data_IF_888865917642
#
_entry.id   IF_888865917642
#
_cell.length_a   1.000
_cell.length_b   1.000
_cell.length_c   1.000
_cell.angle_alpha   90.00
_cell.angle_beta   90.00
_cell.angle_gamma   90.00
#
_symmetry.space_group_name_H-M   'P 1'
#
loop_
_entity.id
_entity.type
_entity.pdbx_description
1 polymer ?
#
# COMPACT_ATOMS: atom_id res chain seq x y z
N UNK A 1 -0.05 -14.31 -2.05
CA UNK A 1 0.20 -14.08 -1.43
C UNK A 1 -0.26 -14.75 0.12
N UNK A 2 0.36 -15.18 1.23
CA UNK A 2 -0.56 -15.54 2.51
C UNK A 2 0.21 -14.50 3.49
N UNK A 3 -0.57 -13.47 4.32
CA UNK A 3 -0.23 -13.23 5.34
C UNK A 3 -0.72 -13.46 6.66
N UNK A 4 0.28 -13.68 7.61
CA UNK A 4 0.11 -14.70 8.95
C UNK A 4 0.18 -13.31 10.08
N UNK A 5 -0.40 -12.80 11.23
CA UNK A 5 0.06 -12.06 12.26
C UNK A 5 -0.18 -13.43 13.27
N UNK A 6 0.86 -13.15 14.63
CA UNK A 6 0.29 -14.07 15.66
C UNK A 6 0.95 -13.40 16.70
N UNK A 7 -0.18 -13.40 17.39
CA UNK A 7 -0.22 -12.95 19.30
C UNK A 7 0.66 -11.07 19.08
N UNK A 8 0.48 -10.31 17.72
CA UNK A 8 0.94 -9.25 17.64
C UNK A 8 0.28 -8.60 19.05
N UNK A 9 1.04 -7.45 19.78
CA UNK A 9 1.36 -6.83 20.68
C UNK A 9 1.94 -5.39 20.44
N UNK A 10 1.85 -4.37 20.26
CA UNK A 10 1.81 -2.87 20.65
C UNK A 10 1.43 -2.17 21.44
N UNK A 11 2.74 -2.01 22.24
CA UNK A 11 2.83 -0.61 23.74
C UNK A 11 3.28 0.44 23.17
N UNK A 12 2.78 1.24 23.69
CA UNK A 12 4.07 3.07 23.75
C UNK A 12 3.87 3.08 25.30
N UNK A 13 4.81 2.67 25.84
CA UNK A 13 5.00 2.81 27.64
C UNK A 13 3.95 1.82 28.18
N UNK A 14 2.80 2.43 28.65
CA UNK A 14 1.90 1.63 29.17
C UNK A 14 0.56 1.16 28.70
N UNK A 15 0.37 1.97 27.47
CA UNK A 15 -0.62 2.16 27.08
C UNK A 15 -0.66 1.06 25.99
N UNK A 16 -1.25 0.04 25.84
CA UNK A 16 -1.46 -1.04 24.47
C UNK A 16 -2.38 -0.60 23.61
N UNK A 17 -2.10 -0.42 22.49
CA UNK A 17 -2.50 -0.38 21.42
C UNK A 17 -3.42 -1.06 20.53
N UNK A 18 -2.46 -2.25 20.14
CA UNK A 18 -2.44 -3.44 20.05
C UNK A 18 -2.61 -4.86 21.24
N UNK A 19 -3.24 -5.63 21.40
CA UNK A 19 -2.93 -6.59 22.46
C UNK A 19 -3.20 -8.00 22.14
N UNK A 20 -2.75 -8.97 21.73
CA UNK A 20 -2.60 -10.26 20.97
C UNK A 20 -3.45 -10.68 20.07
N UNK A 21 -3.11 -9.61 18.74
CA UNK A 21 -3.65 -9.92 17.75
C UNK A 21 -3.18 -10.71 16.98
N UNK A 22 -4.14 -11.72 16.53
CA UNK A 22 -3.62 -12.96 15.51
C UNK A 22 -4.76 -12.54 14.18
N UNK A 23 -4.49 -12.88 13.38
CA UNK A 23 -5.03 -12.62 11.73
C UNK A 23 -4.29 -13.29 10.96
N UNK A 24 -5.25 -13.94 9.78
CA UNK A 24 -4.06 -14.40 8.52
C UNK A 24 -5.61 -14.01 7.22
N UNK A 25 -4.62 -13.45 6.13
CA UNK A 25 -4.86 -13.45 5.01
C UNK A 25 -4.08 -14.07 3.90
N UNK A 26 -5.47 -15.15 3.72
CA UNK A 26 -5.02 -15.50 2.63
C UNK A 26 -5.00 -15.55 1.07
N UNK A 27 -4.28 -15.68 0.00
CA UNK A 27 -4.30 -15.53 -1.46
C UNK A 27 -5.77 -15.47 -1.82
N UNK A 28 -6.54 -14.03 -2.59
CA UNK A 28 -7.09 -13.96 -3.41
C UNK A 28 -8.18 -13.37 -2.60
N UNK A 29 -7.64 -12.95 -0.70
CA UNK A 29 -8.87 -13.11 -0.12
C UNK A 29 -8.74 -11.71 0.27
N UNK A 30 -10.13 -10.43 0.75
CA UNK A 30 -10.10 -9.28 0.99
C UNK A 30 -10.98 -9.42 2.56
N UNK A 31 -9.56 -8.80 3.44
CA UNK A 31 -9.96 -8.89 4.87
C UNK A 31 -10.18 -7.17 5.31
N UNK A 32 -11.58 -7.15 5.54
CA UNK A 32 -12.25 -5.64 6.16
C UNK A 32 -11.80 -5.46 8.02
N UNK A 33 -10.30 -4.57 8.24
CA UNK A 33 -10.64 -4.24 9.43
C UNK A 33 -11.40 -3.25 10.26
N UNK A 34 -12.37 -3.92 11.00
CA UNK A 34 -13.34 -2.69 11.46
C UNK A 34 -13.13 -2.43 12.85
N UNK A 35 -13.16 -1.30 13.25
CA UNK A 35 -13.59 -1.22 15.04
C UNK A 35 -13.23 1.26 14.63
N UNK A 36 -13.79 1.23 16.06
CA UNK A 36 -13.97 2.66 16.01
C UNK A 36 -12.17 3.27 15.86
N UNK A 37 -12.86 4.63 15.88
CA UNK A 37 -11.22 5.75 16.01
C UNK A 37 -10.75 5.51 17.40
N UNK A 38 -9.74 5.34 17.36
CA UNK A 38 -8.65 4.66 18.27
C UNK A 38 -8.62 3.51 18.55
N UNK A 39 -8.86 2.61 18.24
CA UNK A 39 -8.75 1.06 18.06
C UNK A 39 -7.51 0.41 17.93
N UNK A 40 -6.76 0.97 17.14
CA UNK A 40 -5.32 0.46 17.18
C UNK A 40 -5.54 -0.19 15.62
N UNK A 41 -6.68 0.34 14.61
CA UNK A 41 -5.76 -0.37 13.33
C UNK A 41 -4.97 0.79 12.64
N UNK A 42 -4.92 1.10 12.58
CA UNK A 42 -3.56 1.94 11.86
C UNK A 42 -2.30 1.76 12.46
N UNK A 43 -2.66 1.47 13.58
CA UNK A 43 -1.18 0.97 15.00
C UNK A 43 -0.70 -0.47 13.97
N UNK A 44 -1.99 -1.45 14.12
CA UNK A 44 -1.73 -2.52 13.60
C UNK A 44 -1.01 -2.42 11.84
N UNK A 45 -1.44 -2.03 10.89
CA UNK A 45 -1.22 -2.23 9.88
C UNK A 45 0.41 -1.59 9.55
N UNK A 46 0.65 0.03 10.57
CA UNK A 46 1.97 0.42 10.93
C UNK A 46 2.51 -1.01 11.22
N UNK A 47 2.45 -1.18 12.14
CA UNK A 47 3.32 -2.90 12.17
C UNK A 47 3.53 -3.61 11.46
N UNK A 48 2.54 -3.60 10.82
CA UNK A 48 3.01 -4.88 9.81
C UNK A 48 3.66 -4.24 8.63
N UNK A 49 3.53 -3.13 7.95
CA UNK A 49 4.25 -2.13 6.77
C UNK A 49 5.47 -1.88 7.61
N UNK A 50 6.15 -2.24 8.66
CA UNK A 50 7.10 -2.13 8.82
C UNK A 50 7.89 -0.56 9.47
N UNK A 51 6.76 0.06 9.31
CA UNK A 51 6.69 1.46 10.14
C UNK A 51 6.97 1.57 11.77
N UNK A 52 6.26 0.78 12.10
CA UNK A 52 6.33 0.53 13.53
C UNK A 52 6.55 -1.47 14.21
N UNK A 53 7.61 -1.45 14.98
CA UNK A 53 8.50 -2.37 15.41
C UNK A 53 7.03 -3.11 16.93
N UNK A 54 6.72 -4.31 16.21
CA UNK A 54 5.99 -5.16 17.52
C UNK A 54 6.79 -4.76 18.93
N UNK A 55 5.67 -5.18 19.66
CA UNK A 55 6.77 -5.01 20.88
C UNK A 55 6.73 -6.59 21.59
N UNK A 56 5.64 -7.32 21.28
CA UNK A 56 5.65 -9.28 20.58
C UNK A 56 5.09 -9.55 19.85
N UNK A 57 5.17 -11.24 19.55
CA UNK A 57 4.64 -11.50 18.40
C UNK A 57 5.27 -11.44 17.11
N UNK A 58 4.71 -12.25 15.94
CA UNK A 58 4.77 -12.51 14.95
C UNK A 58 4.32 -12.13 13.55
N UNK A 59 5.50 -11.72 12.22
CA UNK A 59 4.71 -11.42 10.90
C UNK A 59 5.03 -12.62 10.47
N UNK A 60 4.46 -13.05 9.81
CA UNK A 60 4.70 -13.81 8.76
C UNK A 60 4.27 -14.43 7.50
N UNK A 61 5.37 -14.10 5.96
CA UNK A 61 4.90 -14.12 4.70
C UNK A 61 5.01 -15.18 4.19
N UNK A 62 4.17 -16.12 3.59
CA UNK A 62 4.08 -17.08 3.01
C UNK A 62 4.47 -18.34 3.96
N UNK A 63 4.09 -18.07 4.82
CA UNK A 63 5.01 -18.83 6.04
C UNK A 63 6.02 -19.26 6.56
N UNK A 64 6.69 -17.58 5.68
CA UNK A 64 8.15 -17.51 6.55
C UNK A 64 8.18 -15.89 7.69
N UNK A 65 9.04 -16.48 8.64
CA UNK A 65 9.16 -15.25 9.46
C UNK A 65 9.46 -14.12 9.39
N UNK A 66 9.24 -12.83 9.18
CA UNK A 66 9.89 -11.73 8.37
C UNK A 66 10.14 -10.83 10.00
N UNK A 67 11.14 -9.60 9.64
CA UNK A 67 11.16 -9.10 10.78
C UNK A 67 11.83 -7.92 9.91
N UNK A 68 10.15 -6.68 10.21
CA UNK A 68 10.83 -5.47 9.49
C UNK A 68 11.48 -4.83 10.02
N UNK A 69 12.67 -3.84 9.54
CA UNK A 69 13.64 -3.05 10.28
C UNK A 69 12.61 -1.31 9.87
N UNK A 70 11.93 -1.39 8.85
CA UNK A 70 11.33 -0.37 8.12
C UNK A 70 10.58 -0.95 6.72
N UNK A 71 9.99 0.54 6.42
CA UNK A 71 8.90 0.02 5.15
C UNK A 71 9.77 -0.59 3.94
N UNK A 72 10.78 -0.74 3.92
CA UNK A 72 11.79 -1.28 2.43
C UNK A 72 11.53 -3.15 2.29
N UNK A 73 11.89 -2.97 3.78
CA UNK A 73 11.52 -4.71 4.09
C UNK A 73 10.79 -5.63 3.86
N UNK A 74 9.16 -4.49 4.80
CA UNK A 74 8.23 -5.13 4.05
C UNK A 74 7.75 -4.79 2.63
N UNK A 75 8.17 -3.63 1.99
CA UNK A 75 8.00 -4.05 0.13
C UNK A 75 8.94 -5.27 -0.30
N UNK A 76 10.06 -5.35 0.20
CA UNK A 76 10.72 -6.63 -0.68
C UNK A 76 10.48 -7.94 -0.42
N UNK A 77 9.10 -7.89 0.80
CA UNK A 77 8.75 -9.16 1.02
C UNK A 77 7.13 -9.32 0.18
N UNK A 78 6.63 -8.08 0.13
CA UNK A 78 5.65 -8.22 -1.18
C UNK A 78 4.54 -7.52 -0.85
N UNK A 79 4.94 -6.48 0.51
CA UNK A 79 3.80 -6.24 0.82
C UNK A 79 3.79 -4.25 0.50
N UNK A 80 2.30 -3.61 -0.66
CA UNK A 80 2.79 -2.59 -0.61
C UNK A 80 1.86 -1.94 0.37
N UNK A 81 1.27 -0.52 0.53
CA UNK A 81 0.52 -0.17 1.44
C UNK A 81 0.31 1.33 0.84
N UNK A 82 -1.22 2.11 0.60
CA UNK A 82 -1.73 2.66 0.32
C UNK A 82 -2.51 3.80 1.62
N UNK A 83 -1.52 4.67 1.94
CA UNK A 83 -1.96 5.49 3.13
C UNK A 83 -2.71 6.76 2.99
N UNK A 84 -3.79 6.49 4.16
CA UNK A 84 -4.91 7.48 4.30
C UNK A 84 -4.84 9.11 3.68
N UNK A 85 -3.68 9.38 3.28
CA UNK A 85 -2.78 11.02 3.29
C UNK A 85 -2.49 10.37 1.75
N UNK A 86 -2.52 10.96 0.59
CA UNK A 86 -1.67 10.48 -0.94
C UNK A 86 -0.30 11.24 -0.50
N UNK A 87 0.75 10.22 -1.03
CA UNK A 87 2.62 10.31 -1.00
C UNK A 87 2.94 10.84 -2.51
N UNK A 88 1.88 11.65 -2.57
CA UNK A 88 1.87 12.00 -4.52
C UNK A 88 2.68 13.56 -4.35
N UNK A 89 3.53 13.79 -5.45
CA UNK A 89 4.10 14.86 -5.64
C UNK A 89 3.25 15.60 -6.43
N UNK A 90 2.59 16.52 -5.65
CA UNK A 90 1.52 17.39 -7.02
C UNK A 90 2.32 17.71 -8.69
N UNK A 91 3.34 18.63 -8.54
CA UNK A 91 3.60 18.86 -9.79
C UNK A 91 4.12 17.78 -10.83
N UNK A 92 4.42 17.05 -10.20
CA UNK A 92 4.58 15.79 -10.79
C UNK A 92 4.32 14.89 -11.68
N UNK A 93 4.38 14.46 -13.09
CA UNK A 93 3.27 13.18 -13.73
C UNK A 93 2.97 11.84 -12.79
N UNK A 94 2.59 11.41 -13.63
CA UNK A 94 1.54 10.44 -12.72
C UNK A 94 3.21 9.22 -12.81
N UNK A 95 3.67 8.79 -13.83
CA UNK A 95 4.94 8.43 -14.16
C UNK A 95 6.41 8.34 -13.03
N UNK A 96 6.64 9.76 -13.01
CA UNK A 96 7.31 10.13 -12.29
C UNK A 96 7.43 9.91 -10.44
N UNK A 97 6.35 10.12 -10.23
CA UNK A 97 5.51 9.80 -8.76
C UNK A 97 5.96 8.42 -9.04
N UNK A 98 5.06 7.33 -9.77
CA UNK A 98 5.31 5.93 -9.55
C UNK A 98 6.88 5.74 -9.43
N UNK A 99 7.87 6.44 -9.84
CA UNK A 99 9.16 5.93 -10.18
C UNK A 99 9.74 6.48 -8.95
N UNK A 100 9.38 7.46 -8.34
CA UNK A 100 10.20 7.48 -6.96
C UNK A 100 10.65 6.80 -5.68
N UNK A 101 11.89 6.67 -5.59
CA UNK A 101 12.45 4.99 -4.51
C UNK A 101 12.29 3.79 -5.28
N UNK A 102 12.10 4.12 -7.05
CA UNK A 102 12.49 2.87 -7.33
C UNK A 102 12.91 2.91 -9.11
N UNK A 103 13.50 3.93 -8.97
CA UNK A 103 14.41 4.40 -10.42
C UNK A 103 14.75 3.84 -11.59
N UNK A 104 14.22 3.53 -12.23
CA UNK A 104 14.92 2.81 -13.53
C UNK A 104 15.89 3.80 -14.53
N UNK A 105 17.13 3.70 -14.77
CA UNK A 105 17.98 4.36 -15.42
C UNK A 105 18.72 3.93 -16.53
N UNK A 106 18.82 4.69 -17.17
CA UNK A 106 19.61 4.72 -18.13
C UNK A 106 21.06 5.13 -18.60
N UNK A 107 21.86 4.98 -17.60
CA UNK A 107 23.05 5.88 -17.78
C UNK A 107 23.10 5.93 -16.09
N UNK A 108 23.41 7.43 -16.69
CA UNK A 108 23.36 8.73 -15.53
C UNK A 108 21.76 9.31 -15.57
N UNK A 109 20.94 9.03 -16.44
CA UNK A 109 19.64 9.41 -16.80
C UNK A 109 18.88 8.64 -15.91
N UNK A 110 17.16 9.17 -15.55
CA UNK A 110 16.00 8.46 -15.60
C UNK A 110 15.49 7.90 -16.83
N UNK A 111 14.95 6.83 -16.64
CA UNK A 111 14.57 6.39 -18.13
C UNK A 111 13.04 6.33 -17.68
N UNK A 112 12.23 7.55 -18.06
CA UNK A 112 11.05 7.80 -17.61
C UNK A 112 10.00 7.04 -18.61
N UNK A 113 10.57 6.29 -19.85
CA UNK A 113 10.12 5.85 -20.85
C UNK A 113 9.55 4.29 -20.48
N UNK A 114 10.44 3.84 -19.41
CA UNK A 114 10.20 2.56 -19.04
C UNK A 114 9.07 3.03 -17.86
N UNK A 115 9.52 4.07 -17.00
CA UNK A 115 8.09 3.95 -16.03
C UNK A 115 7.03 4.55 -16.71
N UNK A 116 6.91 5.13 -17.99
CA UNK A 116 5.26 5.03 -18.68
C UNK A 116 4.75 3.82 -18.94
N UNK A 117 6.20 3.64 -19.30
CA UNK A 117 5.52 1.47 -19.84
C UNK A 117 4.62 0.78 -18.71
N UNK A 118 5.60 0.98 -17.35
CA UNK A 118 4.97 0.48 -16.42
C UNK A 118 3.74 0.50 -15.78
N UNK A 119 3.57 2.28 -15.91
CA UNK A 119 2.37 2.50 -15.38
C UNK A 119 0.85 2.19 -16.29
N UNK A 120 1.49 1.85 -17.93
CA UNK A 120 0.37 1.31 -18.44
C UNK A 120 0.20 0.34 -18.57
N UNK A 121 1.46 -1.12 -17.98
CA UNK A 121 0.94 -2.11 -18.10
C UNK A 121 -0.07 -2.19 -17.10
N UNK A 122 0.73 -1.63 -15.94
CA UNK A 122 -0.31 -1.67 -14.30
C UNK A 122 -1.46 -1.18 -14.83
N UNK A 123 -1.98 -0.32 -15.14
CA UNK A 123 -3.48 -0.21 -15.68
C UNK A 123 -3.87 -0.49 -16.32
N UNK A 124 -3.57 -1.00 -17.40
CA UNK A 124 -4.59 -2.01 -18.18
C UNK A 124 -4.81 -3.06 -17.58
N UNK A 125 -3.75 -3.84 -16.64
CA UNK A 125 -3.74 -5.23 -16.37
C UNK A 125 -4.99 -4.63 -15.34
N UNK A 126 -5.21 -4.19 -14.35
CA UNK A 126 -6.11 -3.68 -13.57
C UNK A 126 -7.13 -2.61 -13.66
N UNK A 127 -7.54 -2.77 -14.79
CA UNK A 127 -8.55 -1.52 -15.56
C UNK A 127 -8.27 0.03 -14.64
N UNK A 128 -7.35 0.45 -14.17
CA UNK A 128 -7.45 1.58 -13.28
C UNK A 128 -7.41 2.90 -14.10
N UNK A 129 -7.57 2.80 -16.05
CA UNK A 129 -7.53 3.92 -16.32
C UNK A 129 -6.77 5.40 -16.35
N UNK A 130 -5.30 5.16 -16.00
CA UNK A 130 -5.13 6.46 -15.44
C UNK A 130 -3.63 6.38 -16.48
N UNK A 131 -3.57 7.87 -16.94
CA UNK A 131 -2.86 8.37 -17.98
C UNK A 131 -1.22 8.50 -17.25
N UNK A 132 0.19 8.25 -17.44
CA UNK A 132 1.06 8.28 -17.27
C UNK A 132 1.73 9.59 -17.25
N UNK A 133 1.06 10.29 -18.09
CA UNK A 133 2.10 12.34 -18.42
C UNK A 133 0.82 12.77 -17.82
N UNK A 134 0.23 12.60 -17.40
CA UNK A 134 -1.07 13.12 -16.86
C UNK A 134 -0.28 14.18 -15.39
N UNK A 135 -0.28 15.12 -15.26
CA UNK A 135 0.03 15.76 -13.92
C UNK A 135 -1.02 15.74 -12.72
N UNK A 136 -0.40 15.49 -11.30
CA UNK A 136 -0.78 14.74 -10.07
C UNK A 136 -2.11 15.84 -9.56
N UNK A 137 -1.57 16.84 -9.40
CA UNK A 137 -2.47 18.18 -9.47
C UNK A 137 -3.74 18.52 -10.32
N UNK A 138 -3.78 18.05 -11.29
CA UNK A 138 -4.70 17.86 -12.01
C UNK A 138 -5.45 16.85 -11.88
N UNK A 139 -5.46 15.65 -11.33
CA UNK A 139 -6.33 14.76 -11.27
C UNK A 139 -7.44 14.65 -9.98
N UNK A 140 -8.72 13.84 -10.19
CA UNK A 140 -9.41 14.09 -9.29
C UNK A 140 -8.92 12.85 -8.33
N UNK A 141 -9.32 12.86 -7.12
CA UNK A 141 -8.62 12.42 -5.64
C UNK A 141 -9.02 10.87 -6.25
N UNK A 142 -10.32 10.53 -6.90
CA UNK A 142 -10.38 9.13 -6.87
C UNK A 142 -9.09 8.69 -7.82
N UNK A 143 -8.36 9.08 -9.31
CA UNK A 143 -7.97 8.79 -9.63
C UNK A 143 -5.95 8.89 -9.45
N UNK A 144 -6.17 9.67 -8.24
CA UNK A 144 -4.97 10.14 -7.15
C UNK A 144 -4.54 8.68 -6.16
N UNK A 145 -5.90 8.45 -6.19
CA UNK A 145 -5.93 7.09 -5.11
C UNK A 145 -5.51 5.66 -6.00
N UNK A 146 -5.94 5.53 -7.53
CA UNK A 146 -5.52 4.73 -8.56
C UNK A 146 -4.12 5.24 -8.65
N UNK A 147 -3.57 6.21 -8.69
CA UNK A 147 -2.21 6.49 -8.88
C UNK A 147 -1.09 5.89 -7.73
N UNK A 148 -1.47 6.24 -6.18
CA UNK A 148 -0.74 5.05 -5.15
C UNK A 148 -0.99 3.20 -5.02
N UNK A 149 -2.26 3.35 -6.01
CA UNK A 149 -2.61 1.64 -6.04
C UNK A 149 -1.04 1.22 -6.71
N UNK A 150 -1.08 1.81 -8.18
CA UNK A 150 -0.34 1.68 -9.34
C UNK A 150 1.17 1.37 -8.31
N UNK A 151 1.64 2.51 -7.92
CA UNK A 151 2.78 2.73 -7.42
C UNK A 151 3.22 1.71 -6.40
N UNK A 152 1.74 0.60 -5.64
CA UNK A 152 2.34 -0.01 -4.64
C UNK A 152 2.60 -1.65 -5.90
N UNK A 153 1.23 -1.71 -6.77
CA UNK A 153 2.01 -2.78 -7.64
C UNK A 153 2.82 -2.81 -8.67
N UNK A 154 3.67 -1.64 -9.06
CA UNK A 154 4.31 -1.39 -9.85
C UNK A 154 5.30 -1.78 -9.25
N UNK A 155 5.52 -2.49 -8.07
CA UNK A 155 7.20 -3.06 -6.96
C UNK A 155 6.15 -3.92 -6.50
N UNK A 156 5.63 -4.37 -7.25
CA UNK A 156 5.42 -6.39 -7.19
C UNK A 156 4.46 -6.73 -5.79
N UNK A 157 3.79 -5.20 -5.62
CA UNK A 157 2.83 -5.92 -3.64
C UNK A 157 1.87 -7.06 -4.29
N UNK A 158 1.85 -8.24 -3.83
CA UNK A 158 1.23 -9.20 -3.68
C UNK A 158 0.54 -9.32 -2.59
N UNK A 159 0.63 -8.79 -1.84
CA UNK A 159 -0.49 -8.04 -0.62
C UNK A 159 -0.59 -6.39 -0.28
N UNK A 160 -2.10 -5.91 -0.14
CA UNK A 160 -1.69 -4.13 -0.57
C UNK A 160 -2.75 -4.11 1.01
N UNK A 161 -2.14 -3.07 1.83
CA UNK A 161 -3.00 -2.51 2.70
C UNK A 161 -3.63 -1.74 2.37
N UNK A 162 -4.54 -1.17 2.60
CA UNK A 162 -5.63 0.22 1.88
C UNK A 162 -5.87 1.14 3.90
N UNK A 163 -5.18 2.00 4.09
CA UNK A 163 -5.74 2.32 5.11
C UNK A 163 -7.08 3.32 5.12
N UNK A 164 -7.91 3.32 5.34
CA UNK A 164 -9.54 4.23 5.12
C UNK A 164 -9.18 4.61 3.94
N UNK A 165 -9.42 3.62 2.77
CA UNK A 165 -9.19 4.10 1.39
C UNK A 165 -10.63 4.83 0.78
N UNK A 166 -11.80 4.64 1.42
CA UNK A 166 -13.01 5.48 1.12
C UNK A 166 -13.33 6.98 1.87
N UNK A 167 -12.12 7.02 2.75
CA UNK A 167 -12.44 8.25 3.11
C UNK A 167 -12.34 9.82 3.10
N UNK A 168 -12.50 10.02 1.45
CA UNK A 168 -12.31 10.99 0.69
C UNK A 168 -13.23 10.91 -1.14
N UNK A 169 -13.67 9.38 -0.65
CA UNK A 169 -14.01 9.15 -2.02
C UNK A 169 -15.34 9.58 -2.03
N UNK A 170 -16.28 9.83 -3.23
CA UNK A 170 -17.51 9.66 -3.67
C UNK A 170 -18.17 8.13 -3.78
N UNK A 171 -19.39 7.77 -3.20
CA UNK A 171 -20.35 6.45 -2.92
C UNK A 171 -19.50 6.06 -4.62
N UNK A 172 -19.50 6.50 -5.82
CA UNK A 172 -19.16 5.88 -6.89
C UNK A 172 -18.68 5.25 -7.23
N UNK A 173 -17.28 6.22 -6.77
CA UNK A 173 -15.70 6.06 -6.60
C UNK A 173 -15.47 4.82 -5.59
N UNK A 174 -15.98 4.76 -4.49
CA UNK A 174 -16.16 3.63 -3.52
C UNK A 174 -16.04 2.43 -4.59
N UNK A 175 -17.16 2.38 -5.11
CA UNK A 175 -18.02 1.07 -5.97
C UNK A 175 -16.83 0.96 -6.92
N UNK A 176 -16.43 1.66 -7.59
CA UNK A 176 -14.93 1.27 -8.59
C UNK A 176 -14.17 0.83 -7.68
N UNK A 177 -13.33 1.28 -6.99
CA UNK A 177 -12.10 1.08 -5.88
C UNK A 177 -12.46 -0.68 -5.66
N UNK A 178 -13.54 -0.78 -5.38
CA UNK A 178 -14.31 -2.35 -4.68
C UNK A 178 -14.12 -3.71 -5.93
N UNK A 179 -14.29 -2.61 -6.82
CA UNK A 179 -14.41 -3.46 -8.01
C UNK A 179 -13.10 -4.36 -8.63
N UNK A 180 -11.98 -3.12 -8.82
CA UNK A 180 -10.64 -2.90 -8.88
C UNK A 180 -10.11 -4.07 -7.92
N UNK A 181 -10.77 -4.04 -6.78
CA UNK A 181 -10.05 -5.46 -5.67
C UNK A 181 -10.41 -6.78 -6.00
N UNK A 182 -11.52 -7.10 -6.85
CA UNK A 182 -12.31 -8.12 -6.92
C UNK A 182 -11.14 -9.17 -8.27
#
# INVERSE_FOLDING_TARGET
MKLELRNITKKFGDFAANEDISLTVNPGEIVALLGENGAGKSTLMNVVYGLLQPTSGEILVNDVREEFSGPGDAMTAGIGMVHQHFMLIPPFTVAENVMLGHEHTKGAFLDLDAARSEVRRVSEAYNLQVDPDALVEDLPVGVQQRVEIIKALVRDAGILILDEPTAVLTPQETDELLEIMR
#
